data_IF_584435463173
#
_entry.id   IF_584435463173
#
_cell.length_a   1.000
_cell.length_b   1.000
_cell.length_c   1.000
_cell.angle_alpha   90.00
_cell.angle_beta   90.00
_cell.angle_gamma   90.00
#
_symmetry.space_group_name_H-M   'P 1'
#
loop_
_entity.id
_entity.type
_entity.pdbx_description
1 polymer ?
#
# COMPACT_ATOMS: atom_id res chain seq x y z
N UNK A 1 -9.06 -62.94 23.28
CA UNK A 1 -9.48 -61.99 23.73
C UNK A 1 -9.65 -60.94 22.21
N UNK A 2 -10.62 -60.15 22.56
CA UNK A 2 -11.33 -58.94 21.32
C UNK A 2 -10.77 -57.59 21.57
N UNK A 3 -9.49 -57.11 20.54
CA UNK A 3 -9.12 -55.63 20.74
C UNK A 3 -10.19 -55.07 19.51
N UNK A 4 -11.33 -54.32 20.22
CA UNK A 4 -12.29 -53.83 19.74
C UNK A 4 -11.48 -52.11 18.47
N UNK A 5 -12.38 -52.75 17.30
CA UNK A 5 -12.06 -51.06 16.43
C UNK A 5 -12.19 -49.99 16.77
N UNK A 6 -11.32 -49.48 15.48
CA UNK A 6 -11.12 -47.83 15.23
C UNK A 6 -12.05 -46.98 16.39
N UNK A 7 -11.65 -45.58 16.63
CA UNK A 7 -11.92 -44.36 16.59
C UNK A 7 -10.56 -43.06 16.16
N UNK A 8 -10.87 -43.41 14.56
CA UNK A 8 -9.80 -42.22 14.18
C UNK A 8 -10.81 -40.84 14.11
N UNK A 9 -10.41 -39.88 15.09
CA UNK A 9 -10.97 -38.73 15.38
C UNK A 9 -9.63 -37.22 15.39
N UNK A 10 -9.35 -37.50 13.78
CA UNK A 10 -8.82 -36.31 13.24
C UNK A 10 -9.72 -34.68 13.17
N UNK A 11 -9.72 -34.59 14.02
CA UNK A 11 -10.18 -32.69 14.02
C UNK A 11 -9.39 -32.02 13.30
N UNK A 12 -9.94 -31.81 12.15
CA UNK A 12 -8.63 -30.74 11.06
C UNK A 12 -9.36 -29.30 11.37
N UNK A 13 -8.77 -28.81 12.37
CA UNK A 13 -9.44 -26.99 12.69
C UNK A 13 -8.58 -26.15 11.73
N UNK A 14 -8.95 -26.33 10.35
CA UNK A 14 -8.06 -25.60 9.66
C UNK A 14 -9.24 -23.97 9.38
N UNK A 15 -8.56 -23.28 9.87
CA UNK A 15 -8.36 -22.09 10.55
C UNK A 15 -7.75 -21.04 9.57
N UNK A 16 -8.83 -20.54 8.55
CA UNK A 16 -8.14 -19.74 7.20
C UNK A 16 -7.92 -18.62 7.89
N UNK A 17 -6.60 -17.88 8.13
CA UNK A 17 -6.44 -16.80 8.47
C UNK A 17 -6.28 -16.14 6.55
N UNK A 18 -7.10 -15.87 6.22
CA UNK A 18 -7.18 -15.18 5.29
C UNK A 18 -6.54 -13.74 5.70
N UNK A 19 -5.46 -13.47 6.11
CA UNK A 19 -4.82 -12.72 5.72
C UNK A 19 -4.83 -11.68 4.58
N UNK A 20 -5.44 -10.24 4.89
CA UNK A 20 -5.31 -9.43 3.75
C UNK A 20 -3.96 -9.46 3.54
N UNK A 21 -3.57 -9.89 2.13
CA UNK A 21 -2.71 -9.46 1.18
C UNK A 21 -2.54 -8.07 1.16
N UNK A 22 -2.17 -7.68 2.26
CA UNK A 22 -1.44 -6.00 2.04
C UNK A 22 -0.32 -6.41 1.23
N UNK A 23 -0.74 -6.12 0.25
CA UNK A 23 0.96 -5.58 -0.71
C UNK A 23 1.77 -4.99 0.24
N UNK A 24 2.91 -5.25 0.73
CA UNK A 24 3.49 -4.90 1.45
C UNK A 24 4.19 -3.70 0.47
N UNK A 25 3.77 -2.61 0.55
CA UNK A 25 4.79 -1.32 0.32
C UNK A 25 5.61 -1.31 1.23
N UNK A 26 6.48 -2.20 1.51
CA UNK A 26 7.55 -2.43 2.48
C UNK A 26 8.30 -0.59 2.54
N UNK A 27 8.44 0.17 1.61
CA UNK A 27 9.07 1.36 1.95
C UNK A 27 8.33 2.74 2.29
N UNK A 28 7.22 2.72 3.06
CA UNK A 28 6.00 3.31 3.58
C UNK A 28 6.00 3.59 4.49
N UNK A 29 5.85 4.56 5.18
CA UNK A 29 5.90 4.62 6.89
C UNK A 29 4.90 3.82 7.96
N UNK A 30 5.60 3.96 9.10
CA UNK A 30 5.03 3.23 10.36
C UNK A 30 4.77 4.67 11.02
N UNK A 31 5.12 5.43 10.72
CA UNK A 31 4.79 7.10 11.52
C UNK A 31 3.19 7.44 11.77
N UNK A 32 2.65 8.06 13.09
CA UNK A 32 1.54 8.04 13.39
C UNK A 32 0.69 8.70 12.24
N UNK A 33 0.03 8.92 11.83
CA UNK A 33 -0.53 9.68 10.62
C UNK A 33 -0.76 11.32 10.95
N UNK A 34 -1.20 11.65 12.20
CA UNK A 34 -0.69 13.15 12.71
C UNK A 34 1.00 14.07 12.29
N UNK A 35 1.75 12.94 11.88
CA UNK A 35 3.12 13.74 11.49
C UNK A 35 2.90 13.51 9.75
N UNK A 36 1.88 12.83 9.13
CA UNK A 36 2.33 12.71 8.02
C UNK A 36 2.11 14.17 7.03
N UNK A 37 2.81 14.47 6.18
CA UNK A 37 2.45 15.94 5.27
C UNK A 37 1.48 15.60 4.87
N UNK A 38 0.83 16.51 4.67
CA UNK A 38 -0.59 17.18 4.28
C UNK A 38 -0.50 16.72 2.47
N UNK A 39 -1.84 16.55 2.00
CA UNK A 39 -1.79 15.90 0.82
C UNK A 39 -1.43 17.59 0.32
N UNK A 40 -1.47 18.55 0.57
CA UNK A 40 -1.22 20.00 0.01
C UNK A 40 0.53 19.83 -0.15
N UNK A 41 1.15 19.59 0.65
CA UNK A 41 2.61 19.65 0.83
C UNK A 41 3.02 18.61 -0.66
N UNK A 42 2.55 17.30 -0.24
CA UNK A 42 2.80 16.51 -1.28
C UNK A 42 2.69 16.75 -2.59
N UNK A 43 1.57 17.70 -3.27
CA UNK A 43 0.92 18.05 -4.30
C UNK A 43 2.34 19.74 -4.46
N UNK A 44 2.53 20.29 -4.12
CA UNK A 44 3.47 21.15 -4.16
C UNK A 44 5.12 20.50 -4.35
N UNK A 45 5.91 19.70 -3.72
CA UNK A 45 6.79 18.61 -3.98
C UNK A 45 6.50 17.72 -5.52
N UNK A 46 5.18 17.19 -5.87
CA UNK A 46 5.19 16.80 -7.06
C UNK A 46 4.92 17.89 -7.98
N UNK A 47 4.56 18.73 -8.17
CA UNK A 47 4.22 19.81 -8.86
C UNK A 47 6.19 20.35 -9.16
N UNK A 48 6.91 20.89 -7.85
CA UNK A 48 8.11 21.11 -8.26
C UNK A 48 9.05 20.12 -8.76
N UNK A 49 8.46 18.83 -9.09
CA UNK A 49 9.06 17.55 -9.82
C UNK A 49 8.98 17.95 -11.65
N UNK A 50 7.68 18.73 -11.16
CA UNK A 50 7.20 18.77 -13.16
C UNK A 50 6.11 17.99 -13.46
N UNK A 51 5.52 17.25 -12.35
CA UNK A 51 4.21 16.23 -12.37
C UNK A 51 3.28 17.62 -12.23
N UNK A 52 2.22 16.86 -13.11
CA UNK A 52 0.95 17.89 -12.82
C UNK A 52 -0.15 16.89 -12.22
N UNK A 53 -0.37 17.47 -10.56
CA UNK A 53 -0.88 16.54 -10.01
C UNK A 53 -2.30 16.86 -10.55
N UNK A 54 -2.90 15.34 -10.53
CA UNK A 54 -4.63 15.19 -10.85
C UNK A 54 -5.49 14.36 -9.52
N UNK A 55 -4.46 13.97 -8.64
CA UNK A 55 -5.66 13.50 -7.36
C UNK A 55 -4.17 12.90 -6.55
N UNK A 56 -4.91 12.86 -5.48
CA UNK A 56 -4.12 12.36 -4.50
C UNK A 56 -4.61 11.71 -3.37
N UNK A 57 -4.45 9.94 -3.23
CA UNK A 57 -4.78 9.16 -2.65
C UNK A 57 -4.06 8.98 -1.62
N UNK A 58 -4.62 8.50 -0.23
CA UNK A 58 -4.22 7.65 0.63
C UNK A 58 -4.23 5.95 0.44
N UNK A 59 -3.02 5.43 0.06
CA UNK A 59 -3.52 3.95 -0.16
C UNK A 59 -2.35 3.43 0.61
N UNK A 60 -2.86 2.53 1.90
CA UNK A 60 -2.35 2.26 3.30
C UNK A 60 -1.68 3.41 3.64
N UNK A 61 -0.21 3.20 4.18
CA UNK A 61 0.75 3.50 4.92
C UNK A 61 1.22 4.82 3.64
N UNK A 62 0.37 5.32 2.25
CA UNK A 62 1.19 5.88 1.70
C UNK A 62 0.11 6.53 0.97
N UNK A 63 1.02 7.85 0.17
CA UNK A 63 0.20 8.92 -0.76
C UNK A 63 0.58 8.39 -2.37
N UNK A 64 -0.60 7.21 -3.26
CA UNK A 64 -0.48 7.09 -4.31
C UNK A 64 -1.02 8.81 -5.09
N UNK A 65 -0.15 9.62 -5.93
CA UNK A 65 -0.33 10.85 -6.65
C UNK A 65 -0.57 10.42 -7.95
N UNK A 66 -1.68 10.51 -8.62
CA UNK A 66 -2.09 10.29 -10.04
C UNK A 66 -1.35 11.74 -10.50
N UNK A 67 -0.78 11.49 -11.64
CA UNK A 67 -0.42 12.92 -12.57
C UNK A 67 -0.24 12.92 -14.28
N UNK A 68 -0.20 14.24 -14.94
CA UNK A 68 0.38 13.66 -16.10
C UNK A 68 1.86 14.21 -15.97
N UNK A 69 2.83 13.81 -17.12
CA UNK A 69 4.16 13.96 -17.60
C UNK A 69 3.95 14.03 -18.69
N UNK A 70 4.73 15.57 -19.43
CA UNK A 70 4.40 15.50 -21.03
C UNK A 70 2.84 14.42 -22.09
N UNK A 71 2.42 14.77 -21.36
CA UNK A 71 0.50 14.21 -21.19
C UNK A 71 0.67 13.16 -21.29
N UNK A 72 1.17 12.05 -20.61
CA UNK A 72 1.20 10.75 -20.07
C UNK A 72 0.89 10.66 -18.90
N UNK A 73 0.18 9.60 -18.69
CA UNK A 73 -0.63 9.37 -17.55
C UNK A 73 0.62 8.74 -16.43
N UNK A 74 0.41 9.06 -15.16
CA UNK A 74 1.79 8.22 -14.05
C UNK A 74 1.32 8.03 -12.62
N UNK A 75 1.88 7.29 -12.15
CA UNK A 75 1.34 7.52 -10.64
C UNK A 75 2.73 6.70 -9.80
N UNK A 76 2.70 7.89 -8.70
CA UNK A 76 3.95 8.03 -8.29
C UNK A 76 3.30 7.45 -6.78
N UNK A 77 4.18 6.96 -6.23
CA UNK A 77 3.88 7.02 -4.86
C UNK A 77 4.97 7.50 -3.81
N UNK A 78 4.59 8.27 -3.06
CA UNK A 78 5.21 9.14 -1.89
C UNK A 78 5.14 8.11 -0.35
N UNK A 79 5.98 8.28 0.44
CA UNK A 79 6.27 8.16 1.44
C UNK A 79 5.61 9.33 2.36
N UNK A 80 4.15 9.67 3.28
CA UNK A 80 3.73 10.58 3.70
C UNK A 80 4.58 11.21 4.88
N UNK A 81 5.58 10.57 5.62
CA UNK A 81 5.91 11.03 6.65
C UNK A 81 7.17 12.24 6.30
N UNK A 82 7.49 11.84 5.25
CA UNK A 82 9.37 11.98 4.51
C UNK A 82 9.12 12.60 3.10
N UNK A 83 7.78 12.74 2.26
CA UNK A 83 7.64 13.26 1.11
C UNK A 83 8.78 12.16 0.19
N UNK A 84 9.60 11.19 0.60
CA UNK A 84 10.08 10.54 -0.39
C UNK A 84 9.76 10.05 -1.16
N UNK A 85 10.23 10.00 -2.84
CA UNK A 85 9.66 9.19 -3.71
C UNK A 85 10.13 7.88 -3.24
N UNK A 86 9.05 6.69 -3.46
CA UNK A 86 8.85 5.20 -3.47
C UNK A 86 8.86 4.99 -4.74
N UNK A 87 7.72 5.28 -5.97
CA UNK A 87 7.71 4.30 -7.02
C UNK A 87 7.56 5.39 -8.03
N UNK A 88 7.32 5.78 -9.53
CA UNK A 88 7.10 6.30 -10.31
C UNK A 88 6.75 5.74 -11.69
N UNK A 89 5.72 5.01 -11.82
CA UNK A 89 4.99 3.82 -12.90
C UNK A 89 4.01 4.81 -13.57
N UNK A 90 4.18 4.39 -15.34
CA UNK A 90 3.26 4.59 -16.71
C UNK A 90 1.99 3.95 -15.98
N UNK A 91 0.89 4.86 -16.20
CA UNK A 91 -0.31 4.48 -15.99
C UNK A 91 -1.22 4.27 -17.54
N UNK A 92 -0.91 2.35 -18.08
CA UNK A 92 -1.85 2.48 -19.24
C UNK A 92 -3.12 2.93 -19.22
#
# INVERSE_FOLDING_TARGET
>A
MKNHSLSLAVTLVSALFAGTALAEMSDCTDAPQTTWMSKAQIKAQAEAMGYQVRRIKREGSCYEVKALVNGQRREIVFNPATGKLINANERN
#
